data_IF_915878788230
#
_entry.id   IF_915878788230
#
_cell.length_a   1.000
_cell.length_b   1.000
_cell.length_c   1.000
_cell.angle_alpha   90.00
_cell.angle_beta   90.00
_cell.angle_gamma   90.00
#
_symmetry.space_group_name_H-M   'P 1'
#
loop_
_entity.id
_entity.type
_entity.pdbx_description
1 polymer ?
#
# COMPACT_ATOMS: atom_id res chain seq x y z
N UNK A 1 -24.17 -96.78 -6.71
CA UNK A 1 -23.25 -96.91 -5.17
C UNK A 1 -22.26 -95.94 -5.04
N UNK A 2 -22.68 -94.84 -4.31
CA UNK A 2 -22.20 -93.51 -3.40
C UNK A 2 -23.25 -93.59 -2.73
N UNK A 3 -23.06 -93.63 -0.94
CA UNK A 3 -24.21 -93.99 0.23
C UNK A 3 -24.59 -92.39 0.48
N UNK A 4 -26.11 -92.11 -0.15
CA UNK A 4 -27.00 -91.68 1.34
C UNK A 4 -26.58 -91.67 2.56
N UNK A 5 -26.25 -90.37 2.92
CA UNK A 5 -27.58 -89.98 4.86
C UNK A 5 -27.83 -88.40 4.70
N UNK A 6 -29.65 -88.57 4.74
CA UNK A 6 -30.41 -89.15 5.26
C UNK A 6 -30.40 -88.24 6.54
N UNK A 7 -30.78 -87.16 7.12
CA UNK A 7 -31.53 -86.57 8.04
C UNK A 7 -32.53 -85.83 7.75
N UNK A 8 -33.60 -86.77 7.31
CA UNK A 8 -35.01 -86.50 7.46
C UNK A 8 -35.60 -85.96 8.63
N UNK A 9 -36.54 -85.45 9.39
CA UNK A 9 -37.93 -84.90 8.48
C UNK A 9 -38.88 -83.95 9.51
N UNK A 10 -39.24 -83.32 9.33
CA UNK A 10 -40.95 -82.43 10.01
C UNK A 10 -40.60 -81.60 11.01
N UNK A 11 -41.02 -80.29 11.18
CA UNK A 11 -42.73 -80.51 11.36
C UNK A 11 -43.15 -79.28 10.54
N UNK A 12 -44.21 -79.17 9.28
CA UNK A 12 -44.80 -78.25 8.68
C UNK A 12 -45.98 -78.23 9.15
N UNK A 13 -46.69 -76.82 9.59
CA UNK A 13 -48.07 -76.37 9.50
C UNK A 13 -47.95 -75.07 10.06
N UNK A 14 -48.89 -74.37 9.92
CA UNK A 14 -49.27 -74.23 8.55
C UNK A 14 -49.98 -72.37 8.09
N UNK A 15 -49.52 -72.46 6.94
CA UNK A 15 -50.32 -71.80 6.19
C UNK A 15 -51.50 -69.86 6.43
N UNK A 16 -51.01 -69.21 6.11
CA UNK A 16 -52.01 -68.45 5.09
C UNK A 16 -51.07 -67.28 4.22
N UNK A 17 -51.81 -67.34 2.77
CA UNK A 17 -51.09 -66.50 1.87
C UNK A 17 -51.07 -65.28 1.23
N UNK A 18 -50.55 -64.84 0.76
CA UNK A 18 -50.62 -63.60 -0.23
C UNK A 18 -49.08 -63.03 -0.94
N UNK A 19 -49.47 -62.94 -2.20
CA UNK A 19 -48.17 -62.42 -2.52
C UNK A 19 -48.79 -60.86 -3.51
N UNK A 20 -48.11 -60.12 -2.99
CA UNK A 20 -47.82 -59.07 -3.51
C UNK A 20 -47.00 -57.85 -3.26
N UNK A 21 -45.85 -57.15 -4.20
CA UNK A 21 -45.31 -56.06 -4.22
C UNK A 21 -45.02 -55.04 -3.41
N UNK A 22 -44.08 -54.29 -2.60
CA UNK A 22 -44.05 -53.00 -2.59
C UNK A 22 -42.69 -52.90 -2.70
N UNK A 23 -42.22 -51.56 -3.44
CA UNK A 23 -41.36 -50.27 -3.49
C UNK A 23 -41.04 -49.93 -1.97
N UNK A 24 -39.98 -49.80 -1.43
CA UNK A 24 -39.55 -48.77 -0.60
C UNK A 24 -38.08 -49.02 -0.98
N UNK A 25 -37.02 -47.36 -1.33
CA UNK A 25 -37.40 -46.54 -1.44
C UNK A 25 -36.96 -46.05 0.15
N UNK A 26 -35.43 -46.47 0.72
CA UNK A 26 -34.82 -46.18 1.95
C UNK A 26 -34.07 -44.97 1.12
N UNK A 27 -34.77 -43.59 0.61
CA UNK A 27 -33.74 -42.44 0.77
C UNK A 27 -33.24 -42.30 1.90
N UNK A 28 -32.69 -42.97 2.18
CA UNK A 28 -31.51 -42.04 3.62
C UNK A 28 -31.48 -40.47 3.10
N UNK A 29 -32.48 -39.57 3.18
CA UNK A 29 -32.17 -38.33 3.43
C UNK A 29 -31.20 -38.04 3.94
N UNK A 30 -30.17 -38.16 3.76
CA UNK A 30 -28.97 -37.24 4.40
C UNK A 30 -29.63 -35.97 4.61
N UNK A 31 -29.63 -35.76 6.02
CA UNK A 31 -30.17 -34.40 6.62
C UNK A 31 -29.02 -33.72 6.32
N UNK A 32 -28.81 -32.58 5.48
CA UNK A 32 -28.10 -32.00 4.76
C UNK A 32 -27.77 -30.95 6.19
N UNK A 33 -27.07 -30.90 6.97
CA UNK A 33 -26.48 -29.79 8.11
C UNK A 33 -27.13 -28.54 7.36
N UNK A 34 -27.73 -27.88 7.93
CA UNK A 34 -28.10 -26.59 7.14
C UNK A 34 -26.84 -25.31 7.47
N UNK A 35 -26.20 -25.05 6.61
CA UNK A 35 -25.25 -23.76 6.71
C UNK A 35 -25.96 -22.65 7.34
N UNK A 36 -25.82 -22.45 8.34
CA UNK A 36 -26.25 -21.36 9.32
C UNK A 36 -25.05 -20.08 8.96
N UNK A 37 -23.96 -20.10 8.33
CA UNK A 37 -22.71 -19.29 8.10
C UNK A 37 -23.40 -17.76 7.90
N UNK A 38 -22.66 -17.00 8.25
CA UNK A 38 -22.76 -15.65 7.48
C UNK A 38 -22.67 -15.50 6.50
N UNK A 39 -21.54 -16.20 5.77
CA UNK A 39 -21.70 -16.60 4.34
C UNK A 39 -22.86 -17.26 3.91
N UNK A 40 -23.44 -18.25 4.64
CA UNK A 40 -24.61 -18.85 3.80
C UNK A 40 -26.14 -18.28 3.36
N UNK A 41 -26.16 -17.52 4.87
CA UNK A 41 -27.70 -16.79 5.02
C UNK A 41 -27.81 -15.10 4.91
N UNK A 42 -26.40 -14.76 4.73
CA UNK A 42 -26.79 -13.02 4.28
C UNK A 42 -25.67 -12.59 3.08
N UNK A 43 -24.68 -13.50 2.53
CA UNK A 43 -23.86 -13.22 1.44
C UNK A 43 -24.50 -14.15 0.24
N UNK A 44 -25.44 -15.23 0.39
CA UNK A 44 -26.32 -16.01 -0.25
C UNK A 44 -25.25 -17.51 -1.09
N UNK A 45 -24.09 -17.72 -0.06
CA UNK A 45 -23.67 -18.84 0.61
C UNK A 45 -23.01 -19.26 -1.09
N UNK A 46 -23.17 -20.85 -1.19
CA UNK A 46 -22.35 -21.61 -2.40
C UNK A 46 -23.32 -21.51 -3.55
N UNK A 47 -24.33 -20.85 -3.53
CA UNK A 47 -25.54 -20.66 -4.60
C UNK A 47 -24.38 -20.05 -6.14
N UNK A 48 -24.40 -21.10 -6.91
CA UNK A 48 -23.56 -20.88 -8.40
C UNK A 48 -24.47 -19.70 -8.72
N UNK A 49 -23.51 -18.71 -9.55
CA UNK A 49 -24.16 -17.40 -10.68
C UNK A 49 -22.62 -17.70 -11.25
N UNK A 50 -23.40 -17.00 -13.11
CA UNK A 50 -22.08 -16.91 -13.46
C UNK A 50 -20.79 -15.43 -13.05
N UNK A 51 -19.81 -15.95 -13.40
CA UNK A 51 -18.98 -15.18 -12.61
C UNK A 51 -18.61 -13.59 -13.93
N UNK A 52 -19.12 -12.77 -13.77
CA UNK A 52 -18.85 -11.27 -14.39
C UNK A 52 -17.41 -11.23 -14.74
N UNK A 53 -16.99 -11.75 -13.94
CA UNK A 53 -15.69 -10.86 -14.58
C UNK A 53 -14.87 -12.28 -15.31
N UNK A 54 -15.13 -13.34 -15.11
CA UNK A 54 -14.73 -14.46 -15.98
C UNK A 54 -15.74 -15.01 -16.60
N UNK A 55 -15.67 -14.83 -18.00
CA UNK A 55 -16.76 -15.47 -18.82
C UNK A 55 -17.11 -17.23 -19.25
N UNK A 56 -18.12 -17.51 -18.60
CA UNK A 56 -18.39 -18.80 -19.65
C UNK A 56 -18.29 -19.36 -17.88
N UNK A 57 -17.45 -18.87 -16.42
CA UNK A 57 -17.14 -19.63 -15.48
C UNK A 57 -18.43 -19.28 -14.52
N UNK A 58 -18.29 -20.54 -13.85
CA UNK A 58 -19.75 -20.34 -12.57
C UNK A 58 -18.71 -19.63 -10.93
N UNK A 59 -19.34 -18.74 -10.59
CA UNK A 59 -18.81 -18.42 -8.92
C UNK A 59 -19.81 -18.61 -8.09
N UNK A 60 -19.77 -18.52 -6.61
CA UNK A 60 -20.39 -18.79 -5.41
C UNK A 60 -20.88 -16.86 -5.46
N UNK A 61 -22.33 -17.57 -4.80
CA UNK A 61 -22.83 -15.92 -4.81
C UNK A 61 -22.18 -15.30 -3.48
N UNK A 62 -22.20 -15.77 -2.63
CA UNK A 62 -21.35 -15.39 -1.39
C UNK A 62 -19.85 -14.71 -1.42
N UNK A 63 -18.69 -15.99 -2.58
CA UNK A 63 -18.05 -15.15 -2.80
C UNK A 63 -17.79 -13.78 -3.83
N UNK A 64 -19.06 -14.33 -4.55
CA UNK A 64 -19.15 -12.96 -5.46
C UNK A 64 -19.80 -11.59 -4.86
N UNK A 65 -20.15 -11.81 -4.15
CA UNK A 65 -20.82 -10.60 -3.52
C UNK A 65 -19.40 -9.72 -1.95
N UNK A 66 -18.46 -10.74 -2.07
CA UNK A 66 -18.03 -10.19 -1.17
C UNK A 66 -16.30 -9.27 -2.06
N UNK A 67 -16.07 -10.69 -3.20
CA UNK A 67 -15.28 -9.67 -4.27
C UNK A 67 -16.24 -8.60 -4.72
N UNK A 68 -16.58 -7.80 -4.91
CA UNK A 68 -17.85 -7.09 -5.06
C UNK A 68 -17.35 -5.73 -4.39
N UNK A 69 -17.51 -5.99 -3.28
CA UNK A 69 -17.09 -5.06 -1.88
C UNK A 69 -15.99 -4.75 -2.21
N UNK A 70 -15.06 -5.88 -2.09
CA UNK A 70 -13.60 -5.60 -1.52
C UNK A 70 -12.68 -4.69 -3.11
N UNK A 71 -13.06 -5.74 -3.85
CA UNK A 71 -12.90 -4.42 -5.40
C UNK A 71 -13.40 -3.09 -5.41
N UNK A 72 -14.64 -2.62 -4.78
CA UNK A 72 -15.22 -1.61 -4.98
C UNK A 72 -14.39 -0.63 -3.48
N UNK A 73 -13.95 -1.21 -2.17
CA UNK A 73 -13.29 -0.54 -1.42
C UNK A 73 -11.87 0.20 -2.19
N UNK A 74 -10.99 -0.59 -2.70
CA UNK A 74 -10.02 -0.83 -3.53
C UNK A 74 -9.91 0.67 -4.15
N UNK A 75 -11.29 0.43 -5.13
CA UNK A 75 -11.05 1.26 -6.35
C UNK A 75 -11.94 2.70 -5.49
N UNK A 76 -12.42 2.73 -4.84
CA UNK A 76 -13.02 3.96 -3.76
C UNK A 76 -11.97 4.63 -3.23
N UNK A 77 -10.72 3.59 -2.41
CA UNK A 77 -9.74 4.42 -1.67
C UNK A 77 -8.77 5.06 -3.10
N UNK A 78 -8.96 4.97 -4.15
CA UNK A 78 -7.66 5.19 -5.29
C UNK A 78 -8.55 6.61 -5.89
N UNK A 79 -9.70 6.91 -5.80
CA UNK A 79 -10.33 7.57 -7.05
C UNK A 79 -10.82 8.91 -5.47
N UNK A 80 -11.22 8.38 -4.94
CA UNK A 80 -12.12 9.19 -4.10
C UNK A 80 -10.97 10.73 -3.00
N UNK A 81 -11.07 11.72 -3.36
CA UNK A 81 -10.72 12.43 -2.21
C UNK A 81 -10.23 12.40 -0.66
N UNK A 82 -11.89 11.97 -0.59
CA UNK A 82 -12.21 11.53 0.98
C UNK A 82 -11.16 10.61 1.78
N UNK A 83 -10.76 9.53 0.40
CA UNK A 83 -9.72 8.47 1.30
C UNK A 83 -8.11 8.69 1.05
N UNK A 84 -8.42 10.09 0.46
CA UNK A 84 -6.55 10.07 -0.37
C UNK A 84 -5.42 10.38 0.61
N UNK A 85 -5.84 10.08 1.99
CA UNK A 85 -5.03 9.51 2.88
C UNK A 85 -4.15 8.02 3.25
N UNK A 86 -5.05 7.41 2.76
CA UNK A 86 -4.84 5.66 2.56
C UNK A 86 -4.14 5.66 1.27
N UNK A 87 -4.27 6.81 0.44
CA UNK A 87 -3.43 6.23 -0.97
C UNK A 87 -1.63 5.91 -0.57
N UNK A 88 -1.07 6.55 0.16
CA UNK A 88 0.32 6.32 0.54
C UNK A 88 0.70 4.71 0.69
N UNK A 89 -0.33 3.98 1.25
CA UNK A 89 -0.17 2.58 1.91
C UNK A 89 -0.30 1.22 0.16
N UNK A 90 -0.89 2.26 -0.67
CA UNK A 90 -1.27 1.46 -1.81
C UNK A 90 0.03 2.01 -3.07
N UNK A 91 0.70 2.70 -2.84
CA UNK A 91 1.51 3.33 -3.74
C UNK A 91 2.30 2.11 -5.02
N UNK A 92 2.76 1.23 -4.46
CA UNK A 92 2.96 -0.14 -4.91
C UNK A 92 1.88 -0.65 -6.12
N UNK A 93 0.79 -0.77 -5.35
CA UNK A 93 -0.68 -1.47 -6.16
C UNK A 93 -1.37 -0.19 -7.17
N UNK A 94 -0.51 0.87 -6.82
CA UNK A 94 -1.22 1.99 -8.07
C UNK A 94 0.20 2.48 -8.83
N UNK A 95 1.02 2.20 -8.52
CA UNK A 95 2.44 2.10 -9.82
C UNK A 95 1.89 1.05 -10.53
N UNK A 96 1.81 -0.22 -10.84
CA UNK A 96 1.26 -1.41 -11.12
C UNK A 96 0.33 -1.55 -11.69
N UNK A 97 -0.99 -0.85 -11.61
CA UNK A 97 -2.26 -0.56 -11.84
C UNK A 97 -1.97 1.06 -13.30
N UNK A 98 -1.10 2.00 -12.64
CA UNK A 98 -0.86 3.12 -13.86
C UNK A 98 -0.10 2.05 -14.60
N UNK A 99 1.09 1.55 -14.82
CA UNK A 99 1.48 0.55 -15.61
C UNK A 99 0.68 -0.81 -16.34
N UNK A 100 -0.60 -0.14 -16.57
CA UNK A 100 -1.52 -1.24 -17.33
C UNK A 100 -1.18 -2.97 -16.30
N UNK A 101 -0.79 -3.35 -14.98
CA UNK A 101 -0.08 -4.45 -14.99
C UNK A 101 -1.21 -4.33 -13.56
N UNK A 102 -2.15 -5.32 -14.01
CA UNK A 102 -3.33 -5.65 -12.75
C UNK A 102 -3.02 -7.16 -12.07
N UNK A 103 -2.04 -7.56 -12.12
CA UNK A 103 -1.43 -9.08 -11.17
C UNK A 103 -1.74 -8.52 -9.79
N UNK A 104 -1.06 -7.50 -9.04
CA UNK A 104 -1.06 -7.06 -7.64
C UNK A 104 -3.00 -6.54 -7.42
N UNK A 105 -2.99 -6.67 -8.04
CA UNK A 105 -4.58 -5.87 -7.59
C UNK A 105 -5.67 -7.23 -7.76
N UNK A 106 -5.77 -8.07 -8.67
CA UNK A 106 -6.08 -9.39 -8.54
C UNK A 106 -5.47 -9.93 -7.05
N UNK A 107 -4.32 -9.95 -7.00
CA UNK A 107 -3.75 -10.31 -6.02
C UNK A 107 -4.61 -10.00 -4.83
N UNK A 108 -4.39 -8.71 -4.28
CA UNK A 108 -5.56 -8.08 -3.08
C UNK A 108 -6.48 -8.24 -3.19
N UNK A 109 -7.04 -8.11 -4.22
CA UNK A 109 -8.96 -8.56 -4.15
C UNK A 109 -8.96 -9.82 -3.37
N UNK A 110 -8.21 -10.79 -4.44
CA UNK A 110 -8.50 -12.32 -4.56
C UNK A 110 -7.86 -12.67 -2.38
N UNK A 111 -6.64 -12.26 -2.26
CA UNK A 111 -7.07 -12.60 -0.86
C UNK A 111 -7.40 -12.29 0.07
N UNK A 112 -7.65 -10.84 -0.05
CA UNK A 112 -8.58 -10.26 0.92
C UNK A 112 -10.16 -11.15 0.71
N UNK A 113 -10.79 -11.64 -0.35
CA UNK A 113 -11.47 -11.79 -0.48
C UNK A 113 -11.78 -13.78 0.33
N UNK A 114 -11.16 -14.33 0.15
CA UNK A 114 -10.27 -15.53 0.75
C UNK A 114 -10.76 -15.34 1.98
N UNK A 115 -9.85 -14.08 2.90
CA UNK A 115 -10.10 -14.06 3.74
C UNK A 115 -11.21 -13.60 4.83
N UNK A 116 -12.54 -12.79 3.87
CA UNK A 116 -13.18 -12.36 4.50
C UNK A 116 -14.30 -13.82 4.37
N UNK A 117 -14.19 -14.83 3.38
CA UNK A 117 -15.10 -15.66 2.99
C UNK A 117 -14.76 -16.54 4.14
N UNK A 118 -13.66 -16.97 4.48
CA UNK A 118 -13.40 -18.00 5.23
C UNK A 118 -13.61 -17.41 6.91
N UNK A 119 -13.58 -15.98 7.00
CA UNK A 119 -14.13 -15.56 8.35
C UNK A 119 -15.47 -15.39 8.60
N UNK A 120 -16.07 -15.26 7.50
CA UNK A 120 -17.76 -15.39 7.50
C UNK A 120 -18.29 -17.10 7.64
N UNK A 121 -17.40 -17.64 7.36
CA UNK A 121 -17.75 -19.08 7.62
C UNK A 121 -17.83 -19.88 5.94
N UNK A 122 -17.49 -19.92 5.01
CA UNK A 122 -17.44 -20.52 3.48
C UNK A 122 -16.37 -21.44 4.03
N UNK A 123 -16.72 -23.04 3.31
CA UNK A 123 -16.11 -24.48 3.51
C UNK A 123 -15.27 -24.18 2.50
N UNK A 124 -15.62 -23.45 0.92
CA UNK A 124 -14.51 -23.73 0.29
C UNK A 124 -13.43 -22.68 0.30
N UNK A 125 -12.94 -22.12 1.00
CA UNK A 125 -11.89 -21.57 0.83
C UNK A 125 -11.42 -20.90 2.17
N UNK A 126 -10.03 -20.80 1.59
CA UNK A 126 -8.90 -20.84 2.78
C UNK A 126 -8.39 -19.71 2.47
N UNK A 127 -7.76 -18.51 3.49
CA UNK A 127 -6.61 -17.77 3.55
C UNK A 127 -5.48 -18.16 3.53
N UNK A 128 -4.62 -17.60 2.79
CA UNK A 128 -3.16 -18.49 2.76
C UNK A 128 -2.45 -17.10 2.39
N UNK A 129 -2.95 -15.80 2.64
CA UNK A 129 -1.47 -15.14 2.66
C UNK A 129 -1.06 -14.42 4.55
N UNK A 130 -0.27 -13.97 4.19
CA UNK A 130 0.42 -12.98 5.44
C UNK A 130 0.02 -13.30 6.51
N UNK A 131 0.12 -13.40 7.38
CA UNK A 131 -0.69 -12.90 9.05
C UNK A 131 -0.76 -11.75 8.86
N UNK A 132 -2.27 -10.79 9.52
CA UNK A 132 -2.80 -9.59 9.72
C UNK A 132 -1.61 -8.71 10.41
N UNK A 133 -0.60 -8.93 10.90
CA UNK A 133 0.98 -8.31 11.62
C UNK A 133 1.78 -8.22 10.19
N UNK A 134 2.24 -9.17 9.39
CA UNK A 134 3.10 -9.29 8.80
C UNK A 134 2.86 -8.54 7.64
N UNK A 135 1.33 -8.82 6.89
CA UNK A 135 0.77 -8.24 5.94
C UNK A 135 0.69 -6.59 6.05
N UNK A 136 0.59 -6.09 7.03
CA UNK A 136 0.80 -4.10 7.27
C UNK A 136 1.91 -4.20 7.74
N UNK A 137 2.97 -4.66 7.85
CA UNK A 137 4.15 -4.39 8.20
C UNK A 137 5.16 -4.33 7.73
N UNK A 138 5.80 -3.21 6.86
CA UNK A 138 6.96 -2.83 5.63
C UNK A 138 8.26 -3.65 5.49
N UNK A 139 8.48 -3.98 7.38
CA UNK A 139 9.66 -5.06 7.38
C UNK A 139 9.22 -6.32 7.15
N UNK A 140 8.09 -6.63 6.86
CA UNK A 140 8.35 -7.96 6.37
C UNK A 140 7.37 -8.30 5.08
N UNK A 141 6.33 -7.62 4.57
CA UNK A 141 5.94 -7.08 3.08
C UNK A 141 6.17 -5.32 2.36
N UNK A 142 6.85 -5.87 1.50
CA UNK A 142 7.46 -4.88 0.87
C UNK A 142 6.52 -4.37 -0.06
N UNK A 143 5.45 -4.59 0.15
CA UNK A 143 4.18 -3.85 -0.43
C UNK A 143 3.49 -2.79 0.30
N UNK A 144 3.72 -3.26 1.67
CA UNK A 144 3.06 -2.17 2.57
C UNK A 144 4.03 -0.97 2.75
N UNK A 145 3.59 0.68 1.89
CA UNK A 145 4.68 1.54 2.25
C UNK A 145 4.31 2.03 3.73
N UNK A 146 4.18 2.13 4.61
CA UNK A 146 4.41 2.40 5.98
C UNK A 146 3.78 1.66 6.94
N UNK A 147 3.18 1.91 8.30
CA UNK A 147 2.38 1.62 9.44
C UNK A 147 1.33 2.32 9.36
N UNK A 148 0.40 1.70 9.87
CA UNK A 148 -1.31 2.12 10.04
C UNK A 148 -1.57 2.65 11.66
N UNK A 149 -1.99 3.74 11.52
CA UNK A 149 -2.79 3.85 12.95
C UNK A 149 -4.32 3.94 13.24
N UNK A 150 -4.86 3.86 14.10
CA UNK A 150 -6.38 4.02 14.59
C UNK A 150 -7.36 4.67 13.50
N UNK A 151 -6.36 5.81 12.99
CA UNK A 151 -7.05 7.00 12.04
C UNK A 151 -7.42 6.68 10.56
N UNK A 152 -6.37 5.95 10.07
CA UNK A 152 -6.39 4.74 8.75
C UNK A 152 -7.04 3.92 9.02
N UNK A 153 -7.20 3.07 9.64
CA UNK A 153 -7.82 2.22 9.84
C UNK A 153 -9.56 2.53 10.04
N UNK A 154 -9.35 3.39 10.87
CA UNK A 154 -10.87 3.92 10.75
C UNK A 154 -11.75 3.83 9.23
N UNK A 155 -10.89 4.98 8.70
CA UNK A 155 -10.73 5.38 7.55
C UNK A 155 -11.35 4.33 6.14
N UNK A 156 -10.57 3.55 6.39
CA UNK A 156 -10.63 2.03 5.46
C UNK A 156 -11.93 1.60 6.09
N UNK A 157 -12.40 1.51 7.05
CA UNK A 157 -14.22 0.81 7.83
C UNK A 157 -14.42 1.37 7.24
N UNK A 158 -14.57 3.07 6.98
CA UNK A 158 -15.68 3.83 6.39
C UNK A 158 -15.76 3.78 5.19
N UNK A 159 -14.70 3.14 4.14
CA UNK A 159 -14.88 2.82 3.41
C UNK A 159 -15.47 1.35 2.62
N UNK A 160 -15.10 0.53 3.15
CA UNK A 160 -16.42 -0.29 3.27
C UNK A 160 -17.40 -0.69 3.67
N UNK A 161 -17.98 0.16 4.69
CA UNK A 161 -19.31 0.37 4.38
C UNK A 161 -19.79 1.20 3.78
N UNK A 162 -19.52 2.42 3.21
CA UNK A 162 -19.85 2.88 2.41
C UNK A 162 -20.03 2.13 0.86
N UNK A 163 -19.20 1.19 0.67
CA UNK A 163 -18.91 0.38 -1.05
C UNK A 163 -20.41 -0.61 -0.38
N UNK A 164 -20.28 -1.24 0.75
CA UNK A 164 -21.08 -2.23 1.39
C UNK A 164 -22.51 -1.51 1.10
N UNK A 165 -22.84 -0.66 1.63
CA UNK A 165 -23.90 0.17 1.09
C UNK A 165 -24.60 0.17 0.16
N UNK A 166 -23.83 0.93 -1.29
CA UNK A 166 -23.94 1.29 -2.39
C UNK A 166 -24.21 0.21 -3.23
N UNK A 167 -23.72 -1.21 -2.90
CA UNK A 167 -23.54 -2.58 -3.23
C UNK A 167 -24.97 -3.61 -2.71
N UNK A 168 -25.98 -2.53 -1.99
CA UNK A 168 -27.44 -2.97 -1.57
C UNK A 168 -26.55 -3.85 0.18
N UNK A 169 -26.01 -3.62 0.50
CA UNK A 169 -25.43 -4.83 1.60
C UNK A 169 -25.54 -3.78 3.15
N UNK A 170 -26.13 -2.34 3.02
CA UNK A 170 -26.28 -1.50 4.05
C UNK A 170 -27.31 -1.84 5.13
N UNK A 171 -27.63 -3.03 5.55
CA UNK A 171 -28.78 -3.41 6.05
C UNK A 171 -27.91 -3.70 7.80
N UNK A 172 -28.41 -3.17 9.03
CA UNK A 172 -27.71 -3.36 10.12
C UNK A 172 -26.97 -4.67 10.42
N UNK A 173 -27.91 -5.55 10.07
CA UNK A 173 -27.59 -7.41 10.41
C UNK A 173 -26.54 -7.65 9.48
N UNK A 174 -26.17 -7.00 8.16
CA UNK A 174 -25.02 -7.20 7.43
C UNK A 174 -23.45 -6.61 8.27
N UNK A 175 -23.93 -5.43 8.30
CA UNK A 175 -23.04 -4.40 8.27
C UNK A 175 -22.00 -4.03 9.87
N UNK A 176 -22.93 -4.87 10.60
CA UNK A 176 -22.85 -5.22 12.57
C UNK A 176 -21.67 -5.93 12.34
N UNK A 177 -22.17 -7.22 11.79
CA UNK A 177 -21.28 -7.89 11.60
C UNK A 177 -19.59 -8.20 11.12
N UNK A 178 -20.30 -7.44 9.90
CA UNK A 178 -18.94 -7.27 8.79
C UNK A 178 -17.78 -5.91 10.06
N UNK A 179 -18.28 -4.93 10.52
CA UNK A 179 -17.88 -4.35 11.41
C UNK A 179 -16.97 -5.30 12.44
N UNK A 180 -17.75 -5.94 13.27
CA UNK A 180 -17.16 -6.78 14.37
C UNK A 180 -16.10 -7.88 13.79
N UNK A 181 -16.33 -7.99 12.47
CA UNK A 181 -15.52 -9.08 11.64
C UNK A 181 -13.50 -8.03 11.35
N UNK A 182 -14.11 -6.98 10.77
CA UNK A 182 -12.89 -5.67 10.79
C UNK A 182 -12.44 -5.69 12.03
N UNK A 183 -13.12 -5.18 13.27
CA UNK A 183 -12.40 -4.87 14.48
C UNK A 183 -11.59 -5.48 14.77
N UNK A 184 -12.05 -7.40 14.79
CA UNK A 184 -11.21 -8.31 15.51
C UNK A 184 -9.55 -8.23 14.58
N UNK A 185 -9.36 -7.38 14.21
CA UNK A 185 -8.25 -7.81 13.56
C UNK A 185 -7.59 -6.42 13.66
N UNK A 186 -7.69 -5.25 14.15
CA UNK A 186 -7.25 -3.96 14.03
C UNK A 186 -6.40 -4.05 15.32
N UNK A 187 -5.90 -5.11 16.14
CA UNK A 187 -4.87 -5.11 16.99
C UNK A 187 -3.74 -5.50 16.53
N UNK A 188 -3.80 -6.15 14.97
CA UNK A 188 -3.05 -6.81 14.43
C UNK A 188 -2.26 -5.92 13.12
N UNK A 189 -2.99 -5.09 12.73
CA UNK A 189 -3.06 -4.19 11.49
C UNK A 189 -2.37 -2.57 12.21
N UNK A 190 -3.31 -2.14 13.37
CA UNK A 190 -2.79 -0.81 14.03
C UNK A 190 -1.54 -0.87 14.33
N UNK A 191 -0.38 -0.55 13.77
CA UNK A 191 0.96 -0.77 14.28
C UNK A 191 2.04 0.73 14.67
N UNK A 192 1.23 1.88 14.06
CA UNK A 192 1.39 2.97 14.13
C UNK A 192 1.15 3.54 15.44
N UNK A 193 1.65 4.62 16.22
CA UNK A 193 0.95 4.99 17.39
C UNK A 193 0.13 6.61 16.57
N UNK A 194 -0.95 6.61 17.17
CA UNK A 194 -1.56 7.24 17.16
C UNK A 194 -0.69 9.09 17.24
N UNK A 195 -1.66 9.82 16.19
CA UNK A 195 -1.16 11.40 16.05
C UNK A 195 -0.07 11.63 15.34
N UNK A 196 0.82 10.59 15.39
CA UNK A 196 1.83 10.77 14.28
C UNK A 196 1.74 10.38 12.85
N UNK A 197 2.52 10.94 11.85
CA UNK A 197 2.05 11.13 10.35
C UNK A 197 3.03 10.10 10.07
N UNK A 198 3.01 9.32 8.88
CA UNK A 198 3.57 8.66 7.88
C UNK A 198 4.62 9.96 7.27
N UNK A 199 6.13 9.10 7.38
CA UNK A 199 7.06 9.79 7.31
C UNK A 199 6.72 10.93 5.80
N UNK A 200 7.72 11.40 5.68
CA UNK A 200 7.05 11.98 4.11
C UNK A 200 7.96 11.50 2.72
N UNK A 201 8.69 10.97 3.34
CA UNK A 201 8.94 9.72 2.14
C UNK A 201 8.21 8.97 1.42
N UNK A 202 7.86 8.39 2.73
CA UNK A 202 6.75 6.95 2.41
C UNK A 202 5.51 8.20 1.56
N UNK A 203 5.11 9.03 2.07
CA UNK A 203 3.98 9.90 1.50
C UNK A 203 4.13 10.47 -0.09
N UNK A 204 5.07 10.66 -0.81
CA UNK A 204 6.07 11.10 -1.65
C UNK A 204 6.07 9.82 -2.60
N UNK A 205 5.73 8.78 -2.09
CA UNK A 205 5.93 7.06 -3.52
C UNK A 205 6.62 6.45 -2.37
N UNK A 206 7.23 6.57 -1.67
CA UNK A 206 8.70 5.69 -0.72
C UNK A 206 9.11 4.83 -1.84
N UNK A 207 9.68 3.58 -1.13
CA UNK A 207 10.62 2.90 -1.89
C UNK A 207 10.03 2.35 -3.07
N UNK A 208 8.93 2.75 -3.58
CA UNK A 208 7.96 2.10 -4.85
C UNK A 208 8.90 2.49 -6.03
N UNK A 209 9.39 1.30 -6.93
CA UNK A 209 10.15 1.38 -8.11
C UNK A 209 9.63 2.17 -9.12
N UNK A 210 9.85 2.89 -10.12
CA UNK A 210 9.24 3.80 -11.26
C UNK A 210 10.65 4.09 -11.92
N UNK A 211 10.17 4.22 -13.44
CA UNK A 211 10.46 4.63 -14.42
C UNK A 211 11.32 6.33 -14.44
N UNK A 212 12.14 7.01 -14.19
CA UNK A 212 12.70 8.10 -14.62
C UNK A 212 12.54 8.44 -16.17
N UNK A 213 12.73 9.83 -16.35
CA UNK A 213 12.63 10.48 -17.56
C UNK A 213 13.92 10.36 -18.80
N UNK A 214 15.20 9.29 -17.93
CA UNK A 214 15.76 8.44 -18.63
C UNK A 214 15.54 7.20 -18.92
N UNK A 215 14.78 6.67 -18.50
CA UNK A 215 14.17 4.75 -18.32
C UNK A 215 15.11 4.10 -17.48
N UNK A 216 15.58 4.87 -16.12
CA UNK A 216 16.26 3.90 -15.20
C UNK A 216 14.74 3.61 -14.27
N UNK A 217 14.84 2.51 -13.23
CA UNK A 217 14.63 2.37 -12.22
C UNK A 217 14.62 3.12 -10.86
N UNK A 218 13.84 4.14 -10.17
CA UNK A 218 14.16 4.86 -9.12
C UNK A 218 13.47 5.00 -8.32
N UNK A 219 13.36 4.97 -7.09
CA UNK A 219 12.60 5.37 -5.78
C UNK A 219 11.18 6.39 -6.13
N UNK A 220 10.04 6.30 -6.39
CA UNK A 220 8.80 7.10 -6.28
C UNK A 220 9.30 8.76 -5.49
N UNK A 221 9.73 8.00 -4.20
CA UNK A 221 9.74 9.22 -3.20
C UNK A 221 11.47 10.04 -3.15
N UNK A 222 11.95 9.03 -4.11
CA UNK A 222 13.64 10.12 -4.52
C UNK A 222 13.41 11.01 -5.57
N UNK A 223 12.65 10.73 -6.26
CA UNK A 223 12.24 11.74 -7.98
C UNK A 223 11.89 13.26 -7.74
N UNK A 224 11.08 13.22 -6.94
CA UNK A 224 10.51 14.83 -7.00
C UNK A 224 11.60 15.66 -5.87
N UNK A 225 12.17 15.09 -4.86
CA UNK A 225 13.55 15.28 -4.46
C UNK A 225 14.40 15.95 -5.55
N UNK A 226 15.15 15.17 -6.19
CA UNK A 226 15.90 15.40 -7.27
C UNK A 226 15.24 16.02 -8.49
N UNK A 227 14.72 16.48 -8.50
CA UNK A 227 13.62 17.40 -9.50
C UNK A 227 14.13 18.56 -8.79
N UNK A 228 13.41 19.06 -7.90
CA UNK A 228 13.38 19.76 -6.84
C UNK A 228 15.00 20.42 -6.70
N UNK A 229 15.76 19.38 -6.41
CA UNK A 229 17.12 19.97 -6.14
C UNK A 229 17.78 20.16 -7.05
N UNK A 230 17.57 19.34 -8.47
CA UNK A 230 18.14 20.27 -9.82
C UNK A 230 17.70 21.66 -10.19
N UNK A 231 16.23 21.25 -10.34
CA UNK A 231 16.38 22.96 -10.30
C UNK A 231 16.45 23.95 -9.20
N UNK A 232 16.86 23.76 -8.30
CA UNK A 232 17.16 24.77 -7.13
C UNK A 232 18.67 25.34 -7.67
N UNK A 233 19.59 23.75 -7.92
CA UNK A 233 20.67 24.32 -8.33
C UNK A 233 21.05 24.95 -9.71
N UNK A 234 19.78 24.68 -10.21
CA UNK A 234 19.99 25.76 -11.77
C UNK A 234 19.24 27.29 -11.58
N UNK A 235 18.57 27.82 -10.48
CA UNK A 235 18.14 28.59 -10.16
C UNK A 235 19.43 29.42 -9.71
N UNK A 236 19.70 28.97 -8.83
CA UNK A 236 21.13 29.62 -8.26
C UNK A 236 22.51 29.83 -9.20
N UNK A 237 22.27 29.06 -10.31
CA UNK A 237 23.41 29.37 -11.27
C UNK A 237 22.63 30.36 -12.53
N UNK A 238 21.25 30.77 -12.71
CA UNK A 238 21.14 31.16 -13.94
C UNK A 238 19.90 32.25 -13.37
N UNK A 239 19.52 32.33 -12.82
CA UNK A 239 18.46 33.34 -12.59
C UNK A 239 18.84 34.41 -11.65
N UNK A 240 18.87 35.69 -11.77
CA UNK A 240 19.19 37.04 -11.68
C UNK A 240 18.81 37.66 -10.33
N UNK A 241 17.70 37.18 -9.77
CA UNK A 241 17.35 37.06 -8.43
C UNK A 241 18.04 36.63 -7.14
N UNK A 242 18.73 35.29 -7.69
CA UNK A 242 19.31 34.41 -6.57
C UNK A 242 20.70 34.54 -6.71
N UNK A 243 21.53 35.69 -7.89
CA UNK A 243 22.56 35.86 -8.47
C UNK A 243 24.19 36.33 -7.16
N UNK A 244 23.47 36.29 -5.97
CA UNK A 244 24.27 36.71 -4.67
C UNK A 244 25.03 35.44 -3.93
N UNK A 245 23.94 34.43 -4.79
CA UNK A 245 24.47 32.60 -4.20
C UNK A 245 26.05 32.43 -4.65
N UNK A 246 26.09 33.27 -6.37
CA UNK A 246 27.02 32.57 -7.36
C UNK A 246 28.46 32.52 -6.86
N UNK A 247 28.67 33.44 -6.08
CA UNK A 247 30.20 33.76 -5.53
C UNK A 247 30.71 32.45 -4.71
N UNK A 248 29.62 31.36 -3.92
CA UNK A 248 29.86 30.48 -3.21
C UNK A 248 30.31 29.31 -3.93
N UNK A 249 29.71 29.34 -5.21
CA UNK A 249 29.97 27.91 -6.27
C UNK A 249 31.25 28.09 -6.83
N UNK A 250 32.13 28.67 -7.28
CA UNK A 250 32.95 29.01 -8.38
C UNK A 250 34.34 28.40 -9.00
N UNK A 251 34.22 26.73 -8.73
CA UNK A 251 34.33 25.70 -8.73
C UNK A 251 33.74 24.69 -10.04
N UNK A 252 32.14 24.86 -9.12
CA UNK A 252 31.34 24.06 -9.62
C UNK A 252 30.90 24.76 -11.07
N UNK A 253 30.83 26.40 -10.87
CA UNK A 253 30.36 26.95 -12.35
C UNK A 253 31.58 26.94 -13.03
N UNK A 254 32.75 26.72 -12.88
CA UNK A 254 33.66 26.57 -13.80
C UNK A 254 33.87 25.42 -14.25
N UNK A 255 33.31 23.83 -14.20
CA UNK A 255 33.49 22.79 -14.29
C UNK A 255 31.84 22.31 -15.45
N UNK A 256 30.87 23.08 -14.82
CA UNK A 256 29.97 23.62 -15.87
C UNK A 256 29.86 24.52 -17.07
N UNK A 257 30.61 25.36 -16.81
CA UNK A 257 31.26 26.08 -17.86
C UNK A 257 32.03 25.74 -18.61
N UNK A 258 32.36 24.54 -18.54
CA UNK A 258 33.75 23.40 -19.12
C UNK A 258 32.82 22.34 -19.83
N UNK A 259 31.58 22.68 -19.61
CA UNK A 259 30.73 21.16 -20.25
C UNK A 259 31.09 19.79 -18.99
N UNK A 260 31.63 19.86 -17.78
CA UNK A 260 31.89 19.07 -17.25
C UNK A 260 30.79 18.86 -16.25
N UNK A 261 29.92 18.03 -16.63
CA UNK A 261 28.50 17.71 -15.53
C UNK A 261 28.89 16.84 -13.76
N UNK A 262 30.28 16.74 -13.62
CA UNK A 262 30.16 15.65 -12.92
C UNK A 262 29.70 15.90 -11.61
N UNK A 263 31.13 17.53 -11.12
CA UNK A 263 30.25 17.90 -9.89
C UNK A 263 29.15 18.82 -9.60
N UNK A 264 28.22 18.92 -11.06
CA UNK A 264 26.95 19.48 -10.85
C UNK A 264 25.87 17.82 -10.41
N UNK A 265 26.51 17.05 -11.19
CA UNK A 265 25.65 15.62 -10.69
C UNK A 265 26.29 15.37 -9.13
N UNK A 266 27.19 15.19 -8.73
CA UNK A 266 27.69 14.78 -7.09
C UNK A 266 26.97 15.85 -6.12
N UNK A 267 26.94 17.24 -6.56
CA UNK A 267 25.82 17.92 -5.38
C UNK A 267 24.39 17.60 -5.39
N UNK A 268 23.86 17.48 -7.15
CA UNK A 268 22.41 17.00 -7.05
C UNK A 268 22.30 15.93 -6.07
N UNK A 269 23.05 14.60 -6.17
CA UNK A 269 22.84 13.50 -5.60
C UNK A 269 22.92 13.89 -4.09
N UNK A 270 23.91 14.30 -3.87
CA UNK A 270 24.29 14.51 -2.41
C UNK A 270 23.48 15.26 -1.36
N UNK A 271 23.06 16.50 -1.98
CA UNK A 271 21.71 17.28 -1.89
C UNK A 271 20.13 16.42 -1.73
N UNK A 272 20.15 15.51 -2.15
CA UNK A 272 18.91 14.14 -2.62
C UNK A 272 18.78 13.27 -1.42
N UNK A 273 19.96 13.08 -1.53
CA UNK A 273 20.20 12.05 -0.59
C UNK A 273 20.35 12.55 1.04
N UNK A 274 20.76 13.56 1.44
CA UNK A 274 20.39 13.98 2.28
C UNK A 274 19.00 14.56 2.65
N UNK A 275 18.37 15.21 1.71
CA UNK A 275 17.09 15.15 1.97
C UNK A 275 16.28 13.83 1.87
N UNK A 276 16.08 13.45 1.05
CA UNK A 276 15.53 11.76 1.34
C UNK A 276 16.06 11.14 2.36
N UNK A 277 16.95 11.46 3.29
CA UNK A 277 17.46 10.73 4.82
C UNK A 277 16.32 11.00 5.66
N UNK A 278 16.66 12.34 5.80
CA UNK A 278 16.00 13.18 6.62
C UNK A 278 14.32 13.24 6.69
N UNK A 279 14.07 12.76 5.39
CA UNK A 279 12.44 12.64 5.53
C UNK A 279 11.77 11.21 5.76
N UNK A 280 12.65 10.12 5.66
CA UNK A 280 12.10 9.04 6.02
C UNK A 280 12.87 7.82 5.50
N UNK A 281 13.89 8.15 4.31
CA UNK A 281 14.15 7.23 3.02
C UNK A 281 15.31 6.47 4.25
N UNK A 282 15.24 4.45 4.44
CA UNK A 282 16.24 3.76 4.30
C UNK A 282 17.04 3.19 3.34
N UNK A 283 16.64 3.38 2.03
CA UNK A 283 17.94 3.18 0.99
C UNK A 283 18.72 4.29 0.53
N UNK A 284 18.47 5.62 0.91
CA UNK A 284 19.20 6.80 0.90
C UNK A 284 20.39 7.13 1.82
N UNK A 285 21.21 7.71 1.87
CA UNK A 285 21.61 7.42 3.47
C UNK A 285 22.94 8.92 2.22
N UNK A 286 23.31 9.70 3.46
CA UNK A 286 24.18 10.81 2.99
C UNK A 286 25.59 10.52 3.77
N UNK A 287 26.29 10.49 2.94
CA UNK A 287 27.78 10.09 3.08
C UNK A 287 28.87 11.18 3.08
N UNK A 288 27.94 12.02 2.11
CA UNK A 288 28.95 13.63 2.25
C UNK A 288 29.88 14.07 3.45
N UNK A 289 30.31 15.37 3.49
CA UNK A 289 30.37 15.95 4.35
C UNK A 289 29.55 15.82 5.61
N UNK A 290 30.12 16.49 6.86
CA UNK A 290 29.09 16.99 7.88
C UNK A 290 28.78 18.55 7.38
N UNK A 291 27.64 19.24 7.73
CA UNK A 291 27.02 20.49 7.48
C UNK A 291 28.23 21.15 7.98
N UNK A 292 28.74 21.60 8.86
CA UNK A 292 29.53 21.77 9.23
C UNK A 292 30.86 22.65 8.29
N UNK A 293 31.83 21.24 8.24
CA UNK A 293 32.62 20.90 7.26
C UNK A 293 32.48 21.06 5.97
N UNK A 294 31.17 20.94 5.48
CA UNK A 294 30.37 21.04 4.28
C UNK A 294 30.90 22.53 3.61
N UNK A 295 30.25 23.18 4.71
CA UNK A 295 30.14 24.68 4.61
C UNK A 295 31.57 25.89 4.76
N UNK A 296 32.68 24.77 5.34
CA UNK A 296 33.55 26.12 6.12
C UNK A 296 34.64 25.51 4.76
N UNK A 297 34.83 27.06 4.36
CA UNK A 297 36.05 27.39 3.48
C UNK A 297 37.32 26.92 3.49
N UNK A 298 37.50 26.82 4.95
CA UNK A 298 38.89 26.63 5.33
C UNK A 298 39.30 24.65 5.30
N UNK A 299 38.19 24.11 5.09
CA UNK A 299 38.10 22.51 4.98
C UNK A 299 37.50 22.17 3.39
N UNK A 300 36.70 22.44 3.08
CA UNK A 300 36.12 22.43 1.63
C UNK A 300 36.13 23.59 0.59
N UNK A 301 37.81 23.11 0.16
CA UNK A 301 38.23 23.81 -0.78
C UNK A 301 37.32 24.32 -2.59
N UNK A 302 35.83 23.44 -2.06
CA UNK A 302 34.65 23.89 -3.36
C UNK A 302 34.12 25.20 -3.01
N UNK A 303 33.72 25.56 -1.27
CA UNK A 303 33.02 26.57 -1.09
C UNK A 303 34.12 27.27 -0.88
N UNK A 304 33.46 28.92 -1.25
CA UNK A 304 34.28 30.31 -1.12
C UNK A 304 32.86 30.88 -0.19
N UNK A 305 34.32 31.25 1.09
CA UNK A 305 33.66 32.46 2.21
C UNK A 305 32.85 31.91 2.90
N UNK A 306 32.32 32.51 4.14
CA UNK A 306 31.55 31.94 5.06
C UNK A 306 29.97 32.03 4.77
N UNK A 307 29.09 31.41 5.10
CA UNK A 307 27.65 31.41 4.38
C UNK A 307 26.92 32.40 5.95
N UNK A 308 26.33 33.24 5.76
CA UNK A 308 25.52 34.18 6.69
C UNK A 308 24.31 33.94 6.33
N UNK A 309 23.52 34.44 7.37
CA UNK A 309 21.95 34.08 7.90
C UNK A 309 21.18 34.40 6.13
N UNK A 310 21.72 35.32 5.81
CA UNK A 310 20.85 36.21 4.87
C UNK A 310 21.09 35.58 3.72
N UNK A 311 22.10 34.87 3.35
CA UNK A 311 22.64 33.93 2.30
C UNK A 311 22.13 32.90 2.57
N UNK A 312 21.99 32.10 3.81
CA UNK A 312 21.08 30.99 3.77
C UNK A 312 19.50 31.07 3.53
N UNK A 313 18.78 32.18 3.92
CA UNK A 313 17.57 32.52 3.82
C UNK A 313 17.37 33.09 2.25
N UNK A 314 18.17 33.22 1.54
CA UNK A 314 17.66 33.28 0.24
C UNK A 314 17.99 31.91 -0.72
N UNK A 315 18.78 31.39 -0.21
CA UNK A 315 19.28 29.90 -0.58
C UNK A 315 18.29 29.23 -0.05
N UNK A 316 16.69 29.54 0.64
CA UNK A 316 15.54 28.46 1.15
C UNK A 316 14.76 29.11 -0.38
N UNK A 317 14.91 30.70 -0.25
CA UNK A 317 13.47 30.95 -1.23
C UNK A 317 13.82 30.21 -2.77
N UNK A 318 15.17 30.18 -2.96
CA UNK A 318 15.55 29.25 -4.74
C UNK A 318 14.87 28.19 -4.45
N UNK A 319 15.18 27.08 -2.81
CA UNK A 319 14.36 25.95 -2.87
C UNK A 319 12.78 25.76 -3.05
N UNK A 320 12.00 26.84 -2.22
CA UNK A 320 10.56 27.36 -2.20
C UNK A 320 10.25 27.53 -4.00
N UNK A 321 10.72 28.25 -4.91
CA UNK A 321 11.23 28.55 -6.35
C UNK A 321 10.28 27.12 -6.72
N UNK A 322 11.72 26.70 -6.53
CA UNK A 322 12.00 25.60 -7.04
C UNK A 322 10.99 24.70 -7.08
N UNK A 323 10.80 24.46 -5.80
CA UNK A 323 9.62 23.23 -5.66
C UNK A 323 8.07 23.54 -6.19
N UNK A 324 7.77 24.82 -5.83
CA UNK A 324 6.84 25.85 -6.55
C UNK A 324 6.72 25.54 -8.34
N UNK A 325 7.55 25.80 -8.95
CA UNK A 325 8.26 25.84 -10.52
C UNK A 325 8.02 23.42 -10.54
N UNK A 326 8.14 22.61 -9.97
CA UNK A 326 7.94 21.78 -9.96
C UNK A 326 6.31 20.97 -9.30
N UNK A 327 5.11 22.08 -8.78
CA UNK A 327 4.15 21.69 -9.12
C UNK A 327 3.87 21.55 -7.37
N UNK A 328 4.76 21.20 -6.13
CA UNK A 328 5.24 20.87 -5.33
C UNK A 328 3.97 21.21 -4.52
N UNK A 329 3.02 20.52 -3.45
CA UNK A 329 2.37 20.61 -2.55
C UNK A 329 2.49 21.95 -1.64
N UNK A 330 1.71 23.26 -1.15
CA UNK A 330 2.73 24.43 -0.10
C UNK A 330 2.88 23.48 1.23
N UNK A 331 1.46 22.52 1.32
CA UNK A 331 1.84 21.95 2.81
C UNK A 331 3.21 20.89 2.86
N UNK A 332 3.48 20.46 1.43
CA UNK A 332 4.74 19.45 1.77
C UNK A 332 5.99 20.59 1.84
N UNK A 333 5.92 21.79 1.14
CA UNK A 333 7.02 22.76 1.08
C UNK A 333 6.87 23.16 2.40
N UNK A 334 6.02 23.63 3.25
CA UNK A 334 6.19 23.93 4.47
C UNK A 334 6.75 22.73 5.41
N UNK A 335 6.30 21.94 5.22
CA UNK A 335 7.14 20.49 6.27
C UNK A 335 8.81 20.24 5.55
N UNK A 336 9.22 20.45 4.29
CA UNK A 336 10.76 20.65 4.18
C UNK A 336 10.83 22.32 4.68
N UNK A 337 10.35 23.21 4.49
CA UNK A 337 10.86 24.46 4.92
C UNK A 337 11.16 24.27 6.48
N UNK A 338 10.43 23.62 7.40
CA UNK A 338 10.71 23.06 9.00
C UNK A 338 12.25 22.45 8.98
N UNK A 339 12.12 21.93 8.00
CA UNK A 339 13.97 20.59 7.99
C UNK A 339 14.78 21.36 7.63
N UNK A 340 14.61 22.03 6.76
CA UNK A 340 15.36 23.32 6.06
C UNK A 340 16.25 24.34 7.26
N UNK A 341 15.06 24.57 7.97
CA UNK A 341 15.24 25.98 9.01
C UNK A 341 15.47 25.37 10.11
N UNK A 342 15.55 24.09 10.61
CA UNK A 342 16.07 23.23 11.98
C UNK A 342 17.09 24.25 12.63
N UNK A 343 17.37 24.53 13.88
CA UNK A 343 17.94 25.36 14.50
C UNK A 343 19.86 24.25 13.88
N UNK A 344 19.59 23.03 14.33
CA UNK A 344 20.40 22.08 14.28
C UNK A 344 20.85 21.71 13.10
N UNK A 345 20.17 22.23 11.23
CA UNK A 345 20.59 22.38 10.12
C UNK A 345 20.84 23.64 9.91
N UNK A 346 20.40 24.82 10.18
CA UNK A 346 20.98 26.15 9.58
C UNK A 346 22.07 26.71 10.55
N UNK A 347 22.22 26.02 12.30
CA UNK A 347 23.35 26.49 12.59
C UNK A 347 24.18 25.99 12.44
N UNK A 348 24.21 24.65 11.56
CA UNK A 348 25.91 24.34 10.71
C UNK A 348 26.22 24.82 9.64
N UNK A 349 25.62 25.32 9.10
CA UNK A 349 25.58 25.65 7.36
C UNK A 349 25.76 27.03 7.97
N UNK A 350 25.69 27.82 8.27
CA UNK A 350 25.73 29.41 8.81
C UNK A 350 26.87 29.73 9.68
N UNK A 351 27.64 30.46 9.17
CA UNK A 351 28.90 30.22 9.87
C UNK A 351 29.72 32.23 9.97
N UNK A 352 29.39 32.55 9.03
CA UNK A 352 29.41 34.02 8.97
C UNK A 352 28.54 34.97 9.68
#
# INVERSE_FOLDING_TARGET
>A
MKRLNQFSVMLLLMTAVVFWSCNDKDDMDQIKETDDSFYATKLGGEMKVADPSNQGQMIEQGYLNLRTIVTGTVLKIASEDKYAELRPYFNVLLAEVGAEDMSGFNALVKDFTDLLAESTGAKNFTYSGMSMVDAHNPAANDRMNGMIDNEDFDLFVEAVVEVATDAGFGEQEILGPVGQLLEGTRDAIVQREDGTMIDLYTRLGGTVMVEDGDGNMEEAGYLPLKAVVTETVLLVASDPEFAELKPYFPVLLAEVGAGDMSGFNTLVENFSDLLAQSIGSTNYVYEGMNMVDAHNPDVNSRMTGKITSADYDLFIQAVVKAATNKGVPESVIGEFGALLTSEGLKGAIVQG
#
